data_IF_361454020858
#
_entry.id   IF_361454020858
#
_cell.length_a   1.000
_cell.length_b   1.000
_cell.length_c   1.000
_cell.angle_alpha   90.00
_cell.angle_beta   90.00
_cell.angle_gamma   90.00
#
_symmetry.space_group_name_H-M   'P 1'
#
loop_
_entity.id
_entity.type
_entity.pdbx_description
1 polymer ?
#
# COMPACT_ATOMS: atom_id res chain seq x y z
N UNK A 1 -5.58 19.03 0.09
CA UNK A 1 -4.73 19.16 -0.88
C UNK A 1 -3.85 18.27 -1.10
N UNK A 2 -3.20 18.55 -2.26
CA UNK A 2 -1.52 17.55 -2.92
C UNK A 2 -0.62 17.64 -1.87
N UNK A 3 -0.25 18.89 -1.04
CA UNK A 3 0.28 19.19 0.04
C UNK A 3 0.52 18.15 1.04
N UNK A 4 -0.61 17.21 1.32
CA UNK A 4 -0.23 16.34 2.53
C UNK A 4 0.01 14.99 2.00
N UNK A 5 0.46 14.85 1.19
CA UNK A 5 0.72 13.34 0.97
C UNK A 5 2.02 12.82 1.85
N UNK A 6 2.65 13.57 1.84
CA UNK A 6 4.01 13.06 2.60
C UNK A 6 3.83 13.18 4.01
N UNK A 7 2.77 13.98 4.61
CA UNK A 7 2.57 14.35 6.26
C UNK A 7 1.54 13.27 6.28
N UNK A 8 0.71 12.73 5.00
CA UNK A 8 -0.12 11.76 5.55
C UNK A 8 0.80 10.44 5.45
N UNK A 9 1.82 10.19 4.58
CA UNK A 9 2.69 9.11 4.65
C UNK A 9 3.19 8.80 6.40
N UNK A 10 3.81 10.12 6.07
CA UNK A 10 4.57 9.98 8.15
C UNK A 10 3.39 9.88 8.84
N UNK A 11 2.53 10.72 9.03
CA UNK A 11 1.12 10.14 10.01
C UNK A 11 0.75 8.76 9.87
N UNK A 12 1.00 7.91 9.12
CA UNK A 12 0.52 6.63 9.15
C UNK A 12 1.84 5.37 9.74
N UNK A 13 3.00 6.19 9.18
CA UNK A 13 4.07 5.35 10.32
C UNK A 13 4.64 5.94 11.33
N UNK A 14 4.27 7.05 11.98
CA UNK A 14 4.00 7.30 12.89
C UNK A 14 3.04 6.58 14.01
N UNK A 15 2.02 6.58 13.37
CA UNK A 15 0.50 5.81 14.22
C UNK A 15 1.07 4.05 14.03
N UNK A 16 1.61 3.73 12.90
CA UNK A 16 1.73 2.51 13.29
C UNK A 16 3.22 2.14 14.20
N UNK A 17 4.19 3.08 14.09
CA UNK A 17 5.16 2.94 15.63
C UNK A 17 4.93 3.06 16.82
N UNK A 18 3.74 4.08 16.95
CA UNK A 18 3.21 4.10 18.57
C UNK A 18 2.59 2.92 18.92
N UNK A 19 1.23 2.38 17.88
CA UNK A 19 0.77 0.99 18.15
C UNK A 19 1.61 -0.22 18.58
N UNK A 20 2.76 -0.37 18.00
CA UNK A 20 4.11 -1.11 18.09
C UNK A 20 4.23 -0.93 19.56
N UNK A 21 4.92 0.04 20.05
CA UNK A 21 5.27 0.88 21.33
C UNK A 21 3.93 0.75 22.57
N UNK A 22 2.68 0.87 21.95
CA UNK A 22 1.93 0.36 22.94
C UNK A 22 1.70 -0.90 23.54
N UNK A 23 2.00 -1.79 22.02
CA UNK A 23 1.44 -3.37 22.50
C UNK A 23 2.89 -3.97 22.74
N UNK A 24 4.06 -3.05 22.67
CA UNK A 24 5.54 -3.91 23.75
C UNK A 24 5.07 -3.88 25.08
N UNK A 25 4.83 -2.22 25.84
CA UNK A 25 4.20 -1.57 27.06
C UNK A 25 3.30 -2.85 27.54
N UNK A 26 2.49 -2.92 26.71
CA UNK A 26 1.31 -4.42 26.65
C UNK A 26 2.07 -5.08 27.34
N UNK A 27 2.76 -6.35 26.32
CA UNK A 27 3.17 -7.39 26.90
C UNK A 27 4.21 -7.39 27.52
N UNK A 28 4.93 -6.23 27.94
CA UNK A 28 5.61 -5.89 29.13
C UNK A 28 5.33 -6.45 30.67
N UNK A 29 4.01 -5.16 30.52
CA UNK A 29 2.74 -5.14 31.84
C UNK A 29 2.46 -7.10 32.11
N UNK A 30 2.28 -7.49 31.20
CA UNK A 30 1.50 -8.38 31.04
C UNK A 30 2.18 -9.92 31.72
N UNK A 31 3.55 -10.05 31.24
CA UNK A 31 5.04 -10.83 31.60
C UNK A 31 5.36 -10.24 33.10
N UNK A 32 5.47 -8.96 33.25
CA UNK A 32 5.57 -8.95 34.62
C UNK A 32 4.64 -9.02 35.53
N UNK A 33 3.41 -9.18 35.33
CA UNK A 33 2.43 -9.71 36.32
C UNK A 33 2.45 -11.08 36.16
N UNK A 34 2.98 -11.89 35.12
CA UNK A 34 2.71 -13.14 35.45
C UNK A 34 3.81 -13.63 36.08
N UNK A 35 4.93 -12.70 36.07
CA UNK A 35 6.25 -12.75 36.31
C UNK A 35 6.36 -12.90 38.38
N UNK A 36 5.54 -11.95 38.73
CA UNK A 36 4.88 -11.30 40.34
C UNK A 36 4.56 -12.86 40.60
N UNK A 37 3.33 -12.90 40.16
CA UNK A 37 2.68 -13.87 40.35
C UNK A 37 3.17 -15.38 40.75
N UNK A 38 4.61 -15.93 39.90
CA UNK A 38 5.41 -16.86 39.82
C UNK A 38 6.23 -16.71 40.79
N UNK A 39 7.09 -15.57 41.28
CA UNK A 39 7.68 -15.69 41.86
C UNK A 39 7.45 -16.01 43.42
N UNK A 40 5.74 -15.91 43.76
CA UNK A 40 5.21 -16.39 44.37
C UNK A 40 5.46 -17.70 44.90
N UNK A 41 5.48 -18.63 43.74
CA UNK A 41 5.38 -20.11 43.79
C UNK A 41 6.91 -20.82 43.75
N UNK A 42 7.14 -21.61 44.47
CA UNK A 42 8.55 -22.30 44.60
C UNK A 42 8.88 -23.31 43.21
N UNK A 43 9.99 -22.98 42.80
CA UNK A 43 10.20 -23.66 41.36
C UNK A 43 9.67 -25.41 41.82
N UNK A 44 9.06 -25.89 40.66
CA UNK A 44 8.93 -27.45 41.00
C UNK A 44 7.57 -27.96 41.91
N UNK A 45 7.08 -27.20 42.63
CA UNK A 45 5.72 -27.12 43.26
C UNK A 45 4.95 -27.90 42.66
N UNK A 46 4.57 -29.68 43.25
CA UNK A 46 3.44 -29.92 43.10
C UNK A 46 1.96 -29.38 43.65
N UNK A 47 1.14 -29.39 42.79
CA UNK A 47 -0.20 -29.22 43.39
C UNK A 47 -0.66 -30.38 44.54
N UNK A 48 -0.51 -29.75 45.29
CA UNK A 48 -1.39 -30.23 46.83
C UNK A 48 -2.86 -30.35 46.39
N UNK A 49 -3.28 -31.55 46.01
CA UNK A 49 -4.49 -32.06 45.68
C UNK A 49 -5.57 -32.00 47.09
N UNK A 50 -4.54 -32.01 48.49
CA UNK A 50 -6.00 -32.38 49.63
C UNK A 50 -5.35 -31.38 50.57
N UNK A 51 -5.17 -30.31 49.92
CA UNK A 51 -4.39 -29.28 50.69
C UNK A 51 -5.32 -28.21 50.49
N UNK A 52 -5.89 -27.32 51.61
CA UNK A 52 -6.70 -26.12 51.42
C UNK A 52 -6.47 -25.17 50.39
N UNK A 53 -5.25 -24.90 49.68
CA UNK A 53 -4.87 -24.10 48.92
C UNK A 53 -5.04 -24.22 48.11
N UNK A 54 -5.08 -25.80 47.58
CA UNK A 54 -5.31 -26.44 45.81
C UNK A 54 -5.66 -25.20 45.17
N UNK A 55 -6.90 -24.64 45.36
CA UNK A 55 -8.21 -23.74 44.42
C UNK A 55 -7.20 -22.61 44.19
N UNK A 56 -6.34 -22.28 45.38
CA UNK A 56 -5.80 -20.94 45.06
C UNK A 56 -4.80 -20.88 43.84
N UNK A 57 -3.82 -22.15 44.20
CA UNK A 57 -2.42 -22.56 43.35
C UNK A 57 -3.33 -22.93 41.65
N UNK A 58 -3.84 -23.61 41.67
CA UNK A 58 -4.42 -23.66 39.92
C UNK A 58 -4.80 -22.56 39.46
N UNK A 59 -5.50 -21.21 40.55
CA UNK A 59 -5.95 -20.24 40.15
C UNK A 59 -4.91 -19.41 39.95
N UNK A 60 -3.92 -19.50 40.37
CA UNK A 60 -2.23 -18.12 40.64
C UNK A 60 -2.01 -19.33 38.93
N UNK A 61 -2.02 -20.24 38.60
CA UNK A 61 -1.22 -21.03 37.75
C UNK A 61 -1.96 -20.33 36.13
N UNK A 62 -3.34 -20.43 36.39
CA UNK A 62 -4.11 -20.29 35.19
C UNK A 62 -4.00 -18.75 34.77
N UNK A 63 -4.16 -17.88 35.92
CA UNK A 63 -3.39 -16.15 35.83
C UNK A 63 -2.31 -16.10 35.14
N UNK A 64 -1.22 -17.05 35.55
CA UNK A 64 0.32 -16.90 35.02
C UNK A 64 -0.24 -17.58 33.23
N UNK A 65 -0.76 -18.31 33.37
CA UNK A 65 -0.71 -19.12 31.54
C UNK A 65 -1.49 -17.98 30.88
N UNK A 66 -2.92 -16.96 31.21
CA UNK A 66 -3.59 -15.68 30.92
C UNK A 66 -2.65 -14.94 30.50
N UNK A 67 -1.85 -14.43 31.46
CA UNK A 67 -0.84 -13.56 31.02
C UNK A 67 -0.05 -13.61 30.48
N UNK A 68 0.98 -14.54 30.25
CA UNK A 68 1.75 -15.09 29.24
C UNK A 68 1.16 -15.38 28.18
N UNK A 69 0.17 -15.84 27.87
CA UNK A 69 -0.36 -15.87 26.17
C UNK A 69 -0.32 -14.55 26.05
N UNK A 70 -1.01 -13.49 26.80
CA UNK A 70 -1.62 -12.24 26.25
C UNK A 70 -0.49 -11.28 26.14
N UNK A 71 0.54 -11.77 26.72
CA UNK A 71 1.67 -11.26 26.71
C UNK A 71 2.33 -11.40 25.22
N UNK A 72 2.67 -13.10 25.34
CA UNK A 72 2.69 -13.38 23.36
C UNK A 72 1.98 -12.90 22.49
N UNK A 73 0.42 -12.65 22.51
CA UNK A 73 -0.39 -11.70 21.60
C UNK A 73 0.25 -10.32 21.27
N UNK A 74 0.29 -9.71 22.70
CA UNK A 74 0.86 -8.24 22.33
C UNK A 74 2.11 -7.96 21.95
N UNK A 75 2.91 -8.90 21.99
CA UNK A 75 4.23 -9.00 21.46
C UNK A 75 4.14 -9.16 19.83
N UNK A 76 3.35 -9.94 19.22
CA UNK A 76 2.93 -10.24 18.35
C UNK A 76 2.14 -9.32 17.19
N UNK A 77 0.98 -8.53 18.11
CA UNK A 77 0.44 -7.61 17.43
C UNK A 77 2.07 -5.85 17.45
N UNK A 78 2.61 -6.31 17.79
CA UNK A 78 3.89 -5.41 17.96
C UNK A 78 4.75 -5.46 16.73
N UNK A 79 5.04 -6.94 16.83
CA UNK A 79 5.85 -6.91 15.32
C UNK A 79 5.08 -6.75 14.17
N UNK A 80 4.00 -7.13 14.42
CA UNK A 80 2.77 -7.06 13.17
C UNK A 80 3.27 -5.20 12.73
N UNK A 81 2.68 -4.60 13.38
CA UNK A 81 2.56 -3.00 13.31
C UNK A 81 3.98 -2.27 12.93
N UNK A 82 5.28 -3.05 13.54
CA UNK A 82 6.43 -2.65 12.90
C UNK A 82 6.73 -3.08 11.46
N UNK A 83 6.46 -4.45 11.06
CA UNK A 83 6.55 -4.58 9.96
C UNK A 83 5.63 -3.89 8.84
N UNK A 84 4.88 -3.22 9.30
CA UNK A 84 3.46 -2.28 8.96
C UNK A 84 4.12 -0.91 8.28
N UNK A 85 4.99 -0.41 9.73
CA UNK A 85 5.56 0.46 9.27
C UNK A 85 7.07 0.59 8.16
N UNK A 86 7.71 -0.22 8.13
CA UNK A 86 8.87 -0.58 7.49
C UNK A 86 8.02 -1.00 5.71
N UNK A 87 7.35 -1.64 5.89
CA UNK A 87 6.07 -1.70 4.57
C UNK A 87 5.84 -0.80 4.24
N UNK A 88 5.50 0.27 4.62
CA UNK A 88 4.99 1.32 4.28
C UNK A 88 6.21 2.60 3.95
N UNK A 89 6.93 2.41 4.79
CA UNK A 89 8.59 3.45 3.95
C UNK A 89 9.63 2.45 2.84
N UNK A 90 9.25 1.35 2.78
CA UNK A 90 9.85 0.62 1.36
C UNK A 90 8.86 0.90 0.31
N UNK A 91 7.57 1.49 0.11
CA UNK A 91 6.74 1.52 -0.71
C UNK A 91 6.94 2.28 -1.65
N UNK A 92 7.56 1.79 -2.80
CA UNK A 92 8.22 2.59 -4.02
C UNK A 92 6.99 2.59 -4.85
N UNK A 93 5.96 2.10 -4.54
CA UNK A 93 4.47 2.33 -5.82
C UNK A 93 4.03 3.63 -5.46
N UNK A 94 4.41 4.77 -6.88
CA UNK A 94 4.09 6.01 -6.99
C UNK A 94 2.39 6.01 -6.81
N UNK A 95 2.04 6.90 -6.22
CA UNK A 95 0.80 7.29 -5.51
C UNK A 95 0.16 8.36 -6.84
N UNK A 96 -1.03 8.22 -6.87
CA UNK A 96 -1.94 9.30 -7.63
C UNK A 96 -1.78 10.80 -7.02
N UNK A 97 -1.85 10.85 -5.79
CA UNK A 97 -2.24 11.40 -5.14
C UNK A 97 -0.56 12.46 -4.98
N UNK A 98 0.43 11.78 -5.32
CA UNK A 98 1.85 12.80 -5.46
C UNK A 98 2.15 13.48 -5.57
N UNK A 99 2.01 14.86 -5.60
CA UNK A 99 1.84 16.43 -6.67
C UNK A 99 3.49 15.83 -7.84
N UNK A 100 4.18 14.70 -7.74
CA UNK A 100 5.36 14.47 -8.68
C UNK A 100 5.07 13.17 -9.40
N UNK A 101 4.11 13.05 -9.19
CA UNK A 101 3.50 11.46 -9.23
C UNK A 101 3.86 11.41 -11.12
N UNK A 102 3.06 12.36 -12.23
CA UNK A 102 3.46 12.57 -13.63
C UNK A 102 4.90 12.51 -13.91
N UNK A 103 6.29 13.17 -13.16
CA UNK A 103 7.18 13.17 -13.59
C UNK A 103 8.04 11.73 -12.98
N UNK A 104 7.72 10.93 -12.11
CA UNK A 104 8.17 9.86 -11.62
C UNK A 104 7.55 8.49 -12.66
N UNK A 105 6.46 8.66 -12.90
CA UNK A 105 5.82 8.15 -14.30
C UNK A 105 6.35 8.01 -15.63
N UNK A 106 6.74 8.99 -15.76
CA UNK A 106 7.16 9.89 -17.26
C UNK A 106 9.16 9.00 -17.11
N UNK A 107 9.48 9.33 -16.75
CA UNK A 107 11.06 8.71 -15.61
C UNK A 107 10.68 7.18 -15.71
N UNK A 108 9.96 6.44 -15.08
CA UNK A 108 9.97 4.77 -14.88
C UNK A 108 9.54 4.26 -16.77
N UNK A 109 8.65 4.74 -17.13
CA UNK A 109 8.14 5.01 -18.84
C UNK A 109 9.34 4.79 -19.54
N UNK A 110 10.19 5.95 -19.68
CA UNK A 110 11.17 5.82 -20.35
C UNK A 110 12.76 4.90 -19.78
N UNK A 111 12.62 4.33 -18.66
CA UNK A 111 13.35 3.32 -18.06
C UNK A 111 12.79 2.18 -18.66
N UNK A 112 11.63 2.15 -18.48
CA UNK A 112 10.99 0.61 -19.57
C UNK A 112 11.59 0.60 -20.92
N UNK A 113 11.16 2.02 -21.70
CA UNK A 113 11.56 1.53 -23.02
C UNK A 113 12.92 1.75 -23.72
N UNK A 114 13.72 2.41 -22.91
CA UNK A 114 15.13 2.25 -22.93
C UNK A 114 15.54 0.61 -22.72
N UNK A 115 14.63 -0.14 -21.80
CA UNK A 115 15.22 -1.66 -21.21
C UNK A 115 14.54 -2.45 -22.11
N UNK A 116 13.44 -1.84 -23.09
CA UNK A 116 13.21 -2.55 -23.99
C UNK A 116 13.79 -2.52 -25.24
N UNK A 117 14.41 -1.13 -25.85
CA UNK A 117 15.28 -1.32 -26.86
C UNK A 117 16.48 -1.87 -26.61
N UNK A 118 16.61 -1.95 -25.47
CA UNK A 118 18.28 -2.47 -24.93
C UNK A 118 18.29 -3.91 -25.27
N UNK A 119 17.03 -4.78 -25.17
CA UNK A 119 16.70 -6.33 -24.89
C UNK A 119 16.84 -6.46 -26.52
N UNK A 120 15.97 -5.73 -27.41
CA UNK A 120 15.78 -5.93 -28.42
C UNK A 120 16.85 -5.93 -29.68
N UNK A 121 17.83 -4.83 -29.55
CA UNK A 121 18.91 -4.92 -29.59
C UNK A 121 19.81 -5.70 -29.24
N UNK A 122 20.10 -6.44 -28.45
CA UNK A 122 20.82 -7.07 -27.85
C UNK A 122 20.65 -8.60 -28.48
N UNK A 123 19.27 -8.89 -28.47
CA UNK A 123 19.05 -10.04 -29.37
C UNK A 123 19.12 -10.49 -30.81
N UNK A 124 19.19 -8.98 -31.44
CA UNK A 124 19.49 -8.83 -32.77
C UNK A 124 21.21 -9.54 -32.71
N UNK A 125 21.65 -8.65 -31.98
CA UNK A 125 23.25 -8.83 -32.22
C UNK A 125 23.87 -10.09 -32.03
N UNK A 126 22.68 -10.84 -31.11
CA UNK A 126 22.84 -12.44 -30.76
C UNK A 126 22.55 -13.30 -31.81
N UNK A 127 21.50 -13.06 -32.33
CA UNK A 127 20.97 -13.51 -33.68
C UNK A 127 21.85 -13.18 -35.57
N UNK A 128 22.76 -12.13 -35.00
CA UNK A 128 23.71 -11.86 -35.96
C UNK A 128 25.36 -12.80 -35.83
N UNK A 129 25.13 -13.03 -34.12
CA UNK A 129 26.32 -13.33 -33.72
C UNK A 129 27.61 -12.37 -33.75
N UNK A 130 27.21 -10.76 -33.96
CA UNK A 130 27.71 -9.57 -34.10
C UNK A 130 28.51 -9.03 -32.69
N UNK A 131 29.23 -9.60 -32.40
CA UNK A 131 29.96 -9.26 -30.60
C UNK A 131 30.36 -7.74 -31.03
N UNK A 132 30.88 -6.93 -31.93
CA UNK A 132 31.30 -6.25 -32.22
C UNK A 132 30.42 -4.85 -32.11
N UNK A 133 29.27 -5.32 -32.94
CA UNK A 133 27.84 -4.10 -32.10
C UNK A 133 27.45 -4.40 -30.94
N UNK A 134 27.55 -5.48 -30.45
CA UNK A 134 27.26 -5.20 -29.10
C UNK A 134 28.05 -4.20 -28.47
N UNK A 135 29.33 -4.41 -28.44
CA UNK A 135 30.33 -4.54 -27.60
C UNK A 135 30.18 -2.17 -27.51
N UNK A 136 29.49 -1.50 -28.53
CA UNK A 136 29.39 -0.38 -28.96
C UNK A 136 28.21 0.16 -28.18
N UNK A 137 27.09 -0.80 -27.78
CA UNK A 137 26.00 -0.37 -27.38
C UNK A 137 26.39 0.00 -25.60
N UNK A 138 25.79 1.26 -25.02
CA UNK A 138 26.34 1.45 -23.64
C UNK A 138 25.59 0.77 -22.71
N UNK A 139 26.59 0.53 -21.41
CA UNK A 139 26.45 -0.76 -20.16
C UNK A 139 26.46 -2.04 -20.82
N UNK A 140 27.39 -2.27 -21.64
CA UNK A 140 27.39 -3.57 -22.48
C UNK A 140 28.76 -3.52 -21.87
N UNK A 141 29.35 -5.42 -21.41
CA UNK A 141 30.60 -5.76 -21.34
C UNK A 141 30.84 -7.18 -22.12
N UNK A 142 32.23 -7.48 -22.38
CA UNK A 142 32.48 -8.81 -22.67
C UNK A 142 32.01 -10.03 -21.72
N UNK A 143 31.86 -9.64 -20.56
CA UNK A 143 31.17 -10.93 -19.70
C UNK A 143 29.52 -10.71 -20.00
N UNK A 144 29.28 -9.84 -19.98
CA UNK A 144 27.64 -9.65 -20.49
C UNK A 144 27.12 -10.54 -21.85
N UNK A 145 27.85 -10.06 -22.67
CA UNK A 145 27.84 -10.60 -23.64
C UNK A 145 27.81 -12.60 -23.80
N UNK A 146 29.10 -13.03 -23.31
CA UNK A 146 29.24 -14.16 -22.80
C UNK A 146 28.01 -14.90 -22.36
N UNK A 147 27.46 -13.91 -20.77
CA UNK A 147 26.09 -14.25 -20.12
C UNK A 147 25.11 -14.38 -20.68
N UNK A 148 24.72 -13.52 -21.80
CA UNK A 148 23.43 -13.64 -22.84
C UNK A 148 23.73 -14.77 -24.33
N UNK A 149 24.77 -14.57 -24.43
CA UNK A 149 24.60 -15.93 -26.25
C UNK A 149 24.83 -16.85 -25.00
N UNK A 150 25.17 -17.44 -23.78
CA UNK A 150 24.94 -18.30 -23.13
C UNK A 150 23.83 -19.30 -23.17
N UNK A 151 23.76 -20.37 -24.06
CA UNK A 151 22.19 -20.64 -23.93
C UNK A 151 21.79 -21.03 -22.27
N UNK A 152 20.51 -20.82 -21.89
CA UNK A 152 19.54 -21.02 -20.62
C UNK A 152 19.47 -22.41 -20.24
N UNK A 153 19.04 -22.99 -19.17
CA UNK A 153 18.15 -24.45 -19.14
C UNK A 153 17.13 -24.66 -20.59
N UNK A 154 16.75 -24.15 -21.25
CA UNK A 154 15.96 -24.77 -22.40
C UNK A 154 16.57 -24.29 -23.69
N UNK A 155 17.82 -23.98 -23.88
CA UNK A 155 18.82 -23.78 -24.78
C UNK A 155 18.57 -22.47 -25.62
N UNK A 156 17.85 -21.57 -25.26
CA UNK A 156 17.09 -20.20 -25.69
C UNK A 156 18.64 -19.02 -24.90
N UNK A 157 19.34 -18.73 -26.49
CA UNK A 157 19.83 -17.54 -26.06
C UNK A 157 19.81 -16.24 -26.41
N UNK A 158 20.52 -14.79 -25.29
CA UNK A 158 19.33 -13.67 -25.52
C UNK A 158 18.58 -13.67 -24.50
N UNK A 159 17.81 -12.27 -24.51
CA UNK A 159 16.80 -12.30 -23.58
C UNK A 159 15.50 -13.05 -23.95
N UNK A 160 15.20 -13.79 -22.94
CA UNK A 160 13.74 -14.68 -23.45
C UNK A 160 12.60 -13.71 -23.71
N UNK A 161 11.59 -14.44 -24.65
CA UNK A 161 10.25 -13.74 -24.92
C UNK A 161 9.83 -13.17 -24.03
N UNK A 162 9.37 -13.98 -22.84
CA UNK A 162 8.45 -13.64 -22.06
C UNK A 162 9.22 -12.17 -21.03
N UNK A 163 10.30 -11.97 -21.56
CA UNK A 163 10.73 -10.61 -20.60
C UNK A 163 10.62 -9.71 -21.22
N UNK A 164 10.70 -9.40 -22.34
CA UNK A 164 9.81 -8.48 -23.61
C UNK A 164 8.59 -8.15 -23.82
N UNK A 165 7.95 -9.39 -23.85
CA UNK A 165 6.38 -9.04 -23.40
C UNK A 165 6.03 -8.98 -22.38
N UNK A 166 6.27 -9.33 -21.27
CA UNK A 166 6.01 -8.87 -19.47
C UNK A 166 6.33 -6.88 -19.57
N UNK A 167 7.99 -6.18 -20.13
CA UNK A 167 8.41 -5.14 -20.32
C UNK A 167 7.27 -4.58 -20.83
N UNK A 168 6.87 -4.44 -22.29
CA UNK A 168 5.73 -4.21 -23.71
C UNK A 168 4.79 -3.96 -22.74
N UNK A 169 3.96 -4.81 -21.90
CA UNK A 169 2.77 -4.50 -20.91
C UNK A 169 2.83 -3.40 -20.09
N UNK A 170 3.99 -3.47 -19.43
CA UNK A 170 4.50 -2.48 -18.45
C UNK A 170 4.45 -0.97 -18.76
N UNK A 171 5.26 -1.00 -20.45
CA UNK A 171 5.00 0.47 -20.88
C UNK A 171 3.48 0.56 -21.11
N UNK A 172 2.73 -0.30 -21.84
CA UNK A 172 1.41 0.31 -22.12
C UNK A 172 0.47 0.59 -21.14
N UNK A 173 0.87 -0.02 -19.90
CA UNK A 173 -0.22 0.29 -18.65
C UNK A 173 0.52 1.54 -18.14
N UNK A 174 1.99 2.27 -18.11
CA UNK A 174 2.31 2.87 -17.58
C UNK A 174 1.97 4.45 -18.19
N UNK A 175 1.83 4.51 -20.18
CA UNK A 175 1.10 5.23 -20.72
C UNK A 175 -0.26 5.28 -20.59
N UNK A 176 -0.94 4.48 -20.49
CA UNK A 176 -2.67 4.58 -20.12
C UNK A 176 -2.56 5.04 -18.92
N UNK A 177 -2.06 4.94 -17.73
CA UNK A 177 -2.12 5.31 -16.39
C UNK A 177 -1.82 6.90 -16.67
N UNK A 178 -0.85 7.38 -16.89
CA UNK A 178 -0.10 8.91 -17.53
C UNK A 178 -1.31 9.80 -18.21
N UNK A 179 -1.71 8.99 -19.26
CA UNK A 179 -3.10 9.66 -20.10
C UNK A 179 -4.40 9.89 -18.96
N UNK A 180 -4.42 9.00 -18.16
CA UNK A 180 -5.13 9.16 -17.69
C UNK A 180 -5.38 10.00 -16.09
N UNK A 181 -4.49 10.35 -15.47
CA UNK A 181 -3.79 11.48 -15.07
C UNK A 181 -3.71 13.02 -15.45
N UNK A 182 -3.36 13.03 -16.75
CA UNK A 182 -2.96 13.93 -17.36
C UNK A 182 -4.80 14.72 -17.77
N UNK A 183 -5.37 13.74 -18.20
CA UNK A 183 -6.96 13.82 -18.43
C UNK A 183 -7.56 14.24 -17.20
N UNK A 184 -7.59 14.11 -15.85
CA UNK A 184 -8.03 14.10 -14.42
C UNK A 184 -7.17 15.27 -14.34
N UNK A 185 -6.06 15.97 -14.61
CA UNK A 185 -5.09 17.30 -14.32
C UNK A 185 -6.18 18.46 -15.33
N UNK A 186 -6.93 17.73 -16.35
CA UNK A 186 -7.42 18.92 -17.49
C UNK A 186 -8.74 19.41 -17.02
N UNK A 187 -9.37 18.41 -16.19
CA UNK A 187 -10.56 18.62 -15.26
C UNK A 187 -10.69 19.92 -15.00
N UNK A 188 -11.04 21.08 -15.23
CA UNK A 188 -11.37 22.32 -14.54
C UNK A 188 -12.02 22.19 -12.84
N UNK A 189 -11.67 23.46 -12.15
CA UNK A 189 -12.20 23.26 -10.84
C UNK A 189 -13.88 23.90 -11.16
N UNK A 190 -15.11 23.35 -10.64
CA UNK A 190 -16.36 23.39 -11.16
C UNK A 190 -17.03 22.89 -9.24
N UNK A 191 -18.21 24.40 -9.46
CA UNK A 191 -18.77 23.87 -8.30
C UNK A 191 -20.36 24.07 -9.02
N UNK A 192 -21.45 23.30 -8.60
CA UNK A 192 -22.47 23.09 -9.37
C UNK A 192 -23.25 22.67 -8.51
N UNK A 193 -24.46 23.47 -7.74
CA UNK A 193 -25.62 23.02 -6.61
C UNK A 193 -26.50 22.62 -7.64
N UNK A 194 -27.08 21.64 -7.19
CA UNK A 194 -27.97 20.84 -7.83
C UNK A 194 -29.35 20.42 -6.16
N UNK A 195 -30.16 20.97 -6.18
CA UNK A 195 -31.55 20.52 -5.00
C UNK A 195 -31.06 20.93 -4.29
N UNK A 196 -29.81 21.66 -3.50
CA UNK A 196 -29.33 21.60 -2.15
C UNK A 196 -28.10 21.16 -2.21
N UNK A 197 -27.89 20.19 -2.93
CA UNK A 197 -26.24 19.65 -2.84
C UNK A 197 -25.49 20.28 -3.76
N UNK A 198 -24.17 20.41 -3.37
CA UNK A 198 -23.13 20.87 -3.86
C UNK A 198 -22.26 19.82 -4.48
N UNK A 199 -22.42 20.02 -5.60
CA UNK A 199 -21.62 18.94 -6.92
C UNK A 199 -19.74 20.01 -6.70
N UNK A 200 -18.80 19.07 -6.03
CA UNK A 200 -17.44 20.49 -6.17
C UNK A 200 -16.22 19.39 -6.89
N UNK A 201 -16.30 19.55 -8.01
CA UNK A 201 -14.70 18.99 -8.80
C UNK A 201 -13.35 19.53 -8.51
N UNK A 202 -13.01 18.96 -7.40
CA UNK A 202 -11.58 19.51 -6.90
C UNK A 202 -10.16 19.05 -7.80
N UNK A 203 -9.86 19.34 -8.60
CA UNK A 203 -8.69 18.97 -9.38
C UNK A 203 -7.11 19.00 -8.66
N UNK A 204 -7.21 19.95 -7.87
CA UNK A 204 -6.39 20.41 -6.49
C UNK A 204 -5.93 19.32 -5.71
N UNK A 205 -7.44 18.53 -5.24
CA UNK A 205 -7.22 17.18 -4.62
C UNK A 205 -7.44 16.06 -5.30
N UNK A 206 -7.45 16.19 -6.53
CA UNK A 206 -7.97 15.09 -7.46
C UNK A 206 -9.17 13.88 -7.19
N UNK A 207 -10.23 15.14 -6.27
CA UNK A 207 -11.37 14.28 -6.08
C UNK A 207 -12.96 15.32 -6.41
N UNK A 208 -14.03 14.12 -6.61
CA UNK A 208 -15.34 14.80 -6.91
C UNK A 208 -15.67 15.10 -5.67
N UNK A 209 -16.45 15.96 -4.80
CA UNK A 209 -16.70 16.13 -3.56
C UNK A 209 -18.20 16.18 -3.57
N UNK A 210 -19.22 15.57 -3.02
CA UNK A 210 -20.55 15.97 -2.86
C UNK A 210 -20.74 16.49 -1.08
N UNK A 211 -21.61 17.45 -1.40
CA UNK A 211 -21.44 18.27 -0.22
C UNK A 211 -23.17 18.48 0.09
N UNK A 212 -23.64 17.86 1.94
CA UNK A 212 -24.83 18.10 1.82
C UNK A 212 -25.16 18.73 3.04
N UNK A 213 -25.75 19.82 3.11
CA UNK A 213 -26.47 21.31 3.68
C UNK A 213 -26.21 20.22 5.07
N UNK A 214 -27.06 19.21 5.47
CA UNK A 214 -27.65 19.15 6.77
C UNK A 214 -26.71 17.50 6.48
N UNK A 215 -27.15 16.62 7.95
CA UNK A 215 -26.46 15.64 8.31
C UNK A 215 -27.29 14.34 6.80
N UNK A 216 -26.54 13.47 6.12
CA UNK A 216 -27.38 12.76 5.71
C UNK A 216 -27.65 11.57 6.49
N UNK A 217 -28.81 10.65 5.56
CA UNK A 217 -29.80 10.10 6.26
C UNK A 217 -28.89 8.59 6.19
N UNK A 218 -29.02 7.12 6.66
CA UNK A 218 -28.44 6.20 6.52
C UNK A 218 -28.54 5.50 5.23
N UNK A 219 -29.88 5.58 4.41
CA UNK A 219 -30.12 5.04 3.00
C UNK A 219 -29.17 5.43 2.30
N UNK A 220 -28.83 7.06 2.37
CA UNK A 220 -28.28 8.15 1.68
C UNK A 220 -27.08 7.54 1.55
N UNK A 221 -26.37 7.20 2.81
CA UNK A 221 -24.73 6.93 3.10
C UNK A 221 -24.91 5.65 2.22
N UNK A 222 -25.89 4.76 2.50
CA UNK A 222 -25.13 3.71 2.02
C UNK A 222 -25.08 3.03 0.27
N UNK A 223 -26.13 4.42 -0.19
CA UNK A 223 -26.15 4.41 -1.75
C UNK A 223 -24.72 5.01 -2.06
N UNK A 224 -24.17 6.36 -1.82
CA UNK A 224 -22.96 6.76 -1.93
C UNK A 224 -21.95 5.79 -1.47
N UNK A 225 -22.07 4.75 -0.46
CA UNK A 225 -20.87 4.15 -0.53
C UNK A 225 -21.12 2.61 -1.53
N UNK A 226 -22.14 2.58 -2.42
CA UNK A 226 -22.47 1.79 -3.49
C UNK A 226 -21.55 2.17 -4.48
N UNK A 227 -22.01 3.57 -4.92
CA UNK A 227 -21.69 4.19 -5.73
C UNK A 227 -19.95 4.42 -5.47
N UNK A 228 -19.15 4.17 -4.55
CA UNK A 228 -18.07 4.04 -4.29
C UNK A 228 -17.18 5.82 -3.48
N UNK A 229 -17.87 6.12 -3.19
CA UNK A 229 -18.14 7.62 -2.78
C UNK A 229 -18.24 7.53 -1.10
N UNK A 230 -17.02 7.71 -0.40
CA UNK A 230 -16.25 7.90 1.04
C UNK A 230 -16.20 9.20 1.38
N UNK A 231 -17.29 8.93 3.27
CA UNK A 231 -16.97 10.55 3.61
C UNK A 231 -15.84 10.63 4.43
N UNK A 232 -15.53 12.02 4.20
CA UNK A 232 -14.32 12.99 4.39
C UNK A 232 -14.89 13.93 5.52
N UNK A 233 -14.24 13.72 7.25
CA UNK A 233 -14.70 14.20 8.18
C UNK A 233 -14.30 15.60 8.04
N UNK A 234 -12.79 15.84 7.45
CA UNK A 234 -12.42 16.89 7.30
C UNK A 234 -12.42 18.01 6.33
N UNK A 235 -13.62 17.48 5.15
CA UNK A 235 -13.77 18.46 4.14
C UNK A 235 -15.67 18.33 4.18
N UNK A 236 -15.99 17.62 5.42
CA UNK A 236 -17.36 17.01 5.72
C UNK A 236 -18.06 16.88 4.31
N UNK A 237 -17.64 16.12 3.49
CA UNK A 237 -17.93 15.80 1.98
C UNK A 237 -17.76 14.48 1.59
N UNK A 238 -18.76 13.40 0.98
CA UNK A 238 -18.37 12.68 0.14
C UNK A 238 -17.73 12.51 -0.96
N UNK A 239 -16.49 11.64 -1.17
CA UNK A 239 -15.58 12.39 -2.24
C UNK A 239 -15.29 10.59 -2.61
N UNK A 240 -14.28 10.88 -4.40
CA UNK A 240 -14.23 9.79 -4.76
C UNK A 240 -12.74 10.41 -5.77
N UNK A 241 -11.87 9.55 -5.99
CA UNK A 241 -10.73 10.06 -7.18
C UNK A 241 -11.83 11.01 -8.14
N UNK A 242 -10.65 11.88 -8.98
CA UNK A 242 -11.69 12.55 -10.18
C UNK A 242 -11.34 12.06 -11.41
N UNK A 243 -12.31 11.36 -11.72
CA UNK A 243 -12.19 10.36 -12.87
C UNK A 243 -13.72 10.85 -13.60
N UNK A 244 -13.87 10.68 -15.35
CA UNK A 244 -14.74 10.53 -15.84
C UNK A 244 -16.27 9.94 -15.25
N UNK A 245 -16.02 8.47 -14.78
CA UNK A 245 -16.48 7.70 -14.27
C UNK A 245 -17.49 8.13 -13.04
N UNK A 246 -16.61 8.71 -12.13
CA UNK A 246 -17.18 9.74 -10.83
C UNK A 246 -17.82 10.80 -11.01
N UNK A 247 -17.21 11.50 -11.83
CA UNK A 247 -17.76 13.25 -12.46
C UNK A 247 -19.59 12.21 -12.95
N UNK A 248 -19.90 11.21 -13.88
CA UNK A 248 -21.11 10.80 -14.11
C UNK A 248 -21.82 10.41 -13.04
N UNK A 249 -21.09 9.33 -12.20
CA UNK A 249 -22.14 8.94 -10.97
C UNK A 249 -22.13 9.66 -10.21
N UNK A 250 -21.82 11.22 -9.75
CA UNK A 250 -22.21 12.09 -9.06
C UNK A 250 -23.37 12.72 -9.27
N UNK A 251 -23.45 13.26 -10.63
CA UNK A 251 -24.39 14.05 -11.16
C UNK A 251 -25.51 13.00 -11.71
N UNK A 252 -25.60 11.49 -11.79
CA UNK A 252 -26.60 10.88 -11.79
C UNK A 252 -27.56 10.48 -10.00
N UNK A 253 -26.41 10.46 -9.09
CA UNK A 253 -27.10 10.35 -8.01
C UNK A 253 -27.75 11.71 -7.44
N UNK A 254 -27.47 12.98 -7.98
CA UNK A 254 -27.87 14.17 -8.00
C UNK A 254 -28.92 14.57 -8.31
N UNK A 255 -29.41 13.82 -9.93
CA UNK A 255 -30.60 14.51 -10.24
C UNK A 255 -31.17 13.07 -9.81
N UNK A 256 -31.03 12.64 -9.20
CA UNK A 256 -31.91 11.12 -8.46
C UNK A 256 -32.77 11.27 -7.14
N UNK A 257 -31.56 12.31 -6.33
CA UNK A 257 -31.62 12.92 -5.03
C UNK A 257 -32.89 14.08 -4.99
#
# INVERSE_FOLDING_TARGET
MKHNYEEHKKSRIDNARRQAEKQRQISEQRHNAAHQIASCISPGQPILVDHYSRNRHRRDLEKINNNMRASIEADKKAEYYDQKAVTIEQNTAISSDDPNALEKLRAELAGCEARQAFMKETNQCIRSQDKARFLRMEGTSEELWEKVNSPNVVGHKGFAHSKLTNNNANIRRLKDRIADLEKAAAIPFAEVVYKGITLRQNPQIGRIQIIFPTRTDLAVHKQLRKLGFVFCRSENAYQRQLNHRSIRAAMDFARAY
#
